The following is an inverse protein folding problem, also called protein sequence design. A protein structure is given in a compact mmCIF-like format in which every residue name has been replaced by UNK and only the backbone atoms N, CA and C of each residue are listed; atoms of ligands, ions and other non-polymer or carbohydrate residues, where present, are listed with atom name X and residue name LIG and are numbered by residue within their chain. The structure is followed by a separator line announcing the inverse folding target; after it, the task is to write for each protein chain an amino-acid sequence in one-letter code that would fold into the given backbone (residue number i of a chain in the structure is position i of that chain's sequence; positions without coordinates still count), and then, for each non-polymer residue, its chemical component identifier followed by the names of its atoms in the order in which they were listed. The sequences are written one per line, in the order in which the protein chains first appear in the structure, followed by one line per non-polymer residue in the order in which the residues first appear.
data_IF_939250346466
#
_entry.id   IF_939250346466
#
_cell.length_a   1.000
_cell.length_b   1.000
_cell.length_c   1.000
_cell.angle_alpha   90.00
_cell.angle_beta   90.00
_cell.angle_gamma   90.00
#
_symmetry.space_group_name_H-M   'P 1'
#
loop_
_entity.id
_entity.type
_entity.pdbx_description
1 polymer ?
#
# COMPACT_ATOMS: atom_id res chain seq x y z
N UNK A 1 -12.69 1.29 -29.36
CA UNK A 1 -12.63 0.65 -28.55
C UNK A 1 -11.28 1.22 -27.42
N UNK A 2 -11.62 1.89 -26.55
CA UNK A 2 -10.94 3.10 -26.32
C UNK A 2 -10.61 2.13 -24.46
N UNK A 3 -10.12 0.68 -24.80
CA UNK A 3 -9.78 -0.05 -23.14
C UNK A 3 -8.27 0.89 -22.79
N UNK A 4 -7.82 1.17 -21.94
CA UNK A 4 -6.82 1.71 -21.76
C UNK A 4 -6.31 0.65 -20.48
N UNK A 5 -5.22 0.02 -21.06
CA UNK A 5 -4.72 -0.61 -19.76
C UNK A 5 -3.54 -0.19 -19.33
N UNK A 6 -3.40 -0.18 -17.84
CA UNK A 6 -2.88 0.69 -16.68
C UNK A 6 -1.91 -0.60 -16.31
N UNK A 7 -0.54 -0.31 -15.84
CA UNK A 7 0.20 -1.75 -15.74
C UNK A 7 0.05 -1.60 -13.98
N UNK A 8 0.33 -2.60 -13.02
CA UNK A 8 0.42 -2.82 -11.65
C UNK A 8 0.68 -1.12 -11.05
N UNK A 9 1.52 -0.57 -11.39
CA UNK A 9 2.78 -0.12 -11.11
C UNK A 9 1.75 1.62 -10.90
N UNK A 10 1.14 1.88 -11.98
CA UNK A 10 0.45 2.65 -12.36
C UNK A 10 -0.91 2.84 -11.55
N UNK A 11 -1.63 1.46 -10.91
CA UNK A 11 -2.92 1.46 -10.18
C UNK A 11 -2.62 1.52 -8.59
N UNK A 12 -1.14 0.82 -8.22
CA UNK A 12 -0.89 1.36 -7.08
C UNK A 12 -0.31 2.59 -6.97
N UNK A 13 -0.22 3.54 -7.71
CA UNK A 13 0.40 4.79 -7.59
C UNK A 13 -0.81 5.74 -7.82
N UNK A 14 -1.91 5.28 -8.30
CA UNK A 14 -3.47 6.01 -8.02
C UNK A 14 -3.92 5.62 -7.00
N UNK A 15 -3.86 4.57 -6.44
CA UNK A 15 -4.19 4.05 -4.97
C UNK A 15 -3.51 4.76 -3.78
N UNK A 16 -2.09 5.45 -4.19
CA UNK A 16 -1.49 6.24 -3.49
C UNK A 16 -1.43 7.48 -3.37
N UNK A 17 -1.89 8.10 -4.36
CA UNK A 17 -2.38 9.73 -4.53
C UNK A 17 -3.87 9.27 -4.06
N UNK A 18 -4.86 8.82 -4.35
CA UNK A 18 -6.00 8.41 -3.77
C UNK A 18 -5.92 9.03 -1.91
N UNK A 19 -4.87 8.07 -1.46
CA UNK A 19 -5.05 7.94 0.01
C UNK A 19 -3.82 9.14 0.72
N UNK A 20 -2.93 9.96 -0.23
CA UNK A 20 -2.99 11.15 0.18
C UNK A 20 -3.59 12.55 0.15
N UNK A 21 -4.67 12.08 -1.42
CA UNK A 21 -5.56 13.39 -1.50
C UNK A 21 -7.01 13.33 -0.39
N UNK A 22 -7.43 12.18 -0.29
CA UNK A 22 -8.33 11.52 0.92
C UNK A 22 -8.73 11.14 2.29
N UNK A 23 -7.52 10.50 1.97
CA UNK A 23 -7.29 9.96 3.66
C UNK A 23 -6.77 10.66 4.41
N UNK A 24 -5.65 11.59 3.55
CA UNK A 24 -4.36 12.24 4.82
C UNK A 24 -4.90 13.73 4.23
N UNK A 25 -5.74 13.84 3.27
CA UNK A 25 -6.11 16.06 3.08
C UNK A 25 -5.36 16.59 2.88
N UNK A 26 -3.91 15.88 1.52
CA UNK A 26 -3.19 16.62 1.53
C UNK A 26 -3.80 17.33 -0.13
N UNK A 27 -2.88 18.53 -0.37
CA UNK A 27 -2.90 19.41 -1.64
C UNK A 27 -2.87 18.53 -2.79
N UNK A 28 -2.99 19.28 -4.24
CA UNK A 28 -2.34 17.91 -5.03
C UNK A 28 -0.85 18.46 -5.34
N UNK A 29 -0.57 19.68 -4.49
CA UNK A 29 0.92 20.02 -4.62
C UNK A 29 1.69 19.30 -3.38
N UNK A 30 1.06 19.44 -2.07
CA UNK A 30 1.49 18.40 -1.11
C UNK A 30 1.53 17.01 -1.24
N UNK A 31 0.93 16.22 -2.12
CA UNK A 31 1.18 14.81 -2.53
C UNK A 31 2.00 15.02 -3.34
N UNK A 32 2.40 15.46 -4.40
CA UNK A 32 3.09 15.41 -5.49
C UNK A 32 4.54 15.70 -4.74
N UNK A 33 4.70 16.45 -3.78
CA UNK A 33 6.11 16.62 -3.16
C UNK A 33 6.77 15.65 -2.35
N UNK A 34 5.39 15.16 -1.19
CA UNK A 34 5.24 13.40 -0.73
C UNK A 34 5.55 12.45 -2.07
N UNK A 35 5.35 12.23 -2.91
CA UNK A 35 5.78 11.23 -3.69
C UNK A 35 6.96 11.42 -4.43
N UNK A 36 7.16 12.60 -4.78
CA UNK A 36 8.51 13.23 -5.51
C UNK A 36 9.93 12.70 -4.10
N UNK A 37 9.38 12.57 -2.83
CA UNK A 37 10.36 12.24 -1.73
C UNK A 37 10.77 10.70 -1.91
N UNK A 38 11.80 10.19 -2.62
CA UNK A 38 12.27 8.73 -3.14
C UNK A 38 12.09 7.79 -1.97
N UNK A 39 11.95 7.90 -0.68
CA UNK A 39 11.73 7.54 0.75
C UNK A 39 10.43 6.39 0.57
N UNK A 40 9.40 6.77 -0.20
CA UNK A 40 8.12 5.81 -0.65
C UNK A 40 8.52 4.62 -1.14
N UNK A 41 9.13 4.40 -1.99
CA UNK A 41 9.42 3.38 -3.18
C UNK A 41 9.79 2.15 -1.72
N UNK A 42 10.88 1.96 -0.93
CA UNK A 42 11.57 1.14 -0.23
C UNK A 42 10.91 1.11 1.15
N UNK A 43 10.26 2.20 1.86
CA UNK A 43 8.78 1.94 2.73
C UNK A 43 7.55 1.00 2.42
N UNK A 44 7.37 1.30 1.29
CA UNK A 44 6.00 0.32 0.80
C UNK A 44 6.75 -1.21 0.75
N UNK A 45 7.25 -1.22 0.39
CA UNK A 45 8.10 -2.72 -0.21
C UNK A 45 8.57 -3.15 1.38
N UNK A 46 8.22 -2.84 2.37
CA UNK A 46 9.04 -3.09 4.13
C UNK A 46 8.04 -2.93 4.44
N UNK A 47 6.67 -2.01 4.47
CA UNK A 47 5.20 -2.15 5.25
C UNK A 47 4.97 -3.25 4.48
N UNK A 48 4.73 -4.04 3.17
CA UNK A 48 4.28 -5.21 2.49
C UNK A 48 4.98 -6.23 2.91
N UNK A 49 6.43 -6.40 3.53
CA UNK A 49 7.05 -7.53 4.21
C UNK A 49 6.42 -7.58 5.65
N UNK A 50 6.17 -6.52 6.36
CA UNK A 50 5.81 -6.82 7.80
C UNK A 50 4.04 -7.32 7.72
N UNK A 51 3.34 -6.54 6.58
CA UNK A 51 2.19 -6.94 6.61
C UNK A 51 1.90 -8.37 6.27
N UNK A 52 3.01 -9.40 5.21
CA UNK A 52 2.97 -10.55 5.21
C UNK A 52 3.40 -11.32 6.49
N UNK A 53 4.26 -11.21 7.15
CA UNK A 53 4.42 -11.87 8.39
C UNK A 53 3.84 -11.55 9.70
N UNK A 54 3.06 -10.27 9.56
CA UNK A 54 1.80 -10.30 10.59
C UNK A 54 0.84 -11.55 10.02
N UNK A 55 0.34 -11.68 8.90
CA UNK A 55 -0.23 -12.48 8.37
C UNK A 55 -0.14 -14.07 9.19
N UNK A 56 0.98 -14.29 8.69
CA UNK A 56 1.45 -14.93 8.65
C UNK A 56 0.86 -15.67 10.34
N UNK A 57 1.96 -14.96 11.29
CA UNK A 57 1.56 -14.65 12.71
C UNK A 57 0.20 -15.12 13.13
N UNK A 58 -0.86 -14.30 12.75
CA UNK A 58 -2.05 -14.45 13.10
C UNK A 58 -2.61 -16.01 12.52
N UNK A 59 -2.44 -16.33 11.59
CA UNK A 59 -2.71 -17.92 10.98
C UNK A 59 -2.35 -18.89 11.55
N UNK A 60 -0.99 -18.91 12.28
CA UNK A 60 -0.46 -19.41 13.32
C UNK A 60 -1.42 -19.55 14.75
N UNK A 61 -1.70 -18.42 15.11
CA UNK A 61 -2.24 -18.36 16.28
C UNK A 61 -3.87 -18.87 16.43
N UNK A 62 -4.65 -18.93 15.22
CA UNK A 62 -5.62 -19.51 14.88
C UNK A 62 -5.84 -20.75 14.98
N UNK A 63 -4.71 -20.94 14.37
CA UNK A 63 -4.41 -22.63 14.03
C UNK A 63 -3.82 -23.45 15.37
N UNK A 64 -3.38 -22.91 16.24
CA UNK A 64 -3.51 -23.21 18.16
C UNK A 64 -4.70 -23.17 18.89
N UNK A 65 -5.25 -21.78 18.11
CA UNK A 65 -6.57 -21.84 18.89
C UNK A 65 -7.94 -23.30 18.12
N UNK A 66 -7.48 -23.37 17.15
CA UNK A 66 -8.51 -24.34 16.65
C UNK A 66 -8.44 -25.54 17.43
N UNK A 67 -7.22 -25.83 17.92
CA UNK A 67 -6.31 -27.20 18.18
C UNK A 67 -6.63 -27.71 19.71
N UNK A 68 -7.49 -26.49 20.29
CA UNK A 68 -7.90 -26.69 21.58
C UNK A 68 -9.20 -26.51 21.72
#
# INVERSE_FOLDING_TARGET
GNRRYYQRQDVLMIRQIRSLLYDQGFTIGGARQQLSGGANAEQVTQYHQLIKQMIVEMEEVLDVLKAS
#
